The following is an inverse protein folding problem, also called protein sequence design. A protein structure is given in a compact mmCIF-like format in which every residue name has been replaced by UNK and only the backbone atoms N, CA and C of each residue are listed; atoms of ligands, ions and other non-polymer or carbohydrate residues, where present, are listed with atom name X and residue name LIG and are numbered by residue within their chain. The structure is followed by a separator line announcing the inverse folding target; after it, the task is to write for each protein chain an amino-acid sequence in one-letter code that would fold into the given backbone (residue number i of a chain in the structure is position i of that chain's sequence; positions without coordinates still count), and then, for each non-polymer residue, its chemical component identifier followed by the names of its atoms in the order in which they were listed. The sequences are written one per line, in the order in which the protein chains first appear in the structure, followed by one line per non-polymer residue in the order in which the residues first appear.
data_IF_852557023209
#
_entry.id   IF_852557023209
#
_cell.length_a   1.000
_cell.length_b   1.000
_cell.length_c   1.000
_cell.angle_alpha   90.00
_cell.angle_beta   90.00
_cell.angle_gamma   90.00
#
_symmetry.space_group_name_H-M   'P 1'
#
loop_
_entity.id
_entity.type
_entity.pdbx_description
1 polymer ?
#
# COMPACT_ATOMS: atom_id res chain seq x y z
N UNK A 1 9.12 14.19 -23.59
CA UNK A 1 10.66 13.59 -24.11
C UNK A 1 10.65 12.67 -23.13
N UNK A 2 10.76 11.23 -23.69
CA UNK A 2 10.27 9.98 -22.66
C UNK A 2 11.95 9.58 -22.49
N UNK A 3 13.09 9.64 -21.60
CA UNK A 3 13.96 9.40 -21.36
C UNK A 3 13.79 8.01 -21.11
N UNK A 4 14.10 6.85 -21.74
CA UNK A 4 13.61 5.26 -21.54
C UNK A 4 15.27 4.72 -21.50
N UNK A 5 15.47 3.99 -20.49
CA UNK A 5 16.89 3.39 -20.17
C UNK A 5 17.19 2.16 -21.19
N UNK A 6 17.90 1.84 -21.89
CA UNK A 6 18.04 0.44 -22.66
C UNK A 6 18.06 -0.87 -21.70
N UNK A 7 18.17 -1.07 -20.56
CA UNK A 7 18.23 -2.07 -19.58
C UNK A 7 17.74 -1.93 -18.75
N UNK A 8 16.37 -0.82 -18.16
CA UNK A 8 15.97 -0.72 -16.73
C UNK A 8 16.10 -1.68 -15.91
N UNK A 9 15.45 -2.62 -16.17
CA UNK A 9 15.93 -4.27 -15.05
C UNK A 9 17.31 -4.38 -14.16
N UNK A 10 18.01 -4.43 -15.48
CA UNK A 10 19.83 -4.39 -15.05
C UNK A 10 20.21 -2.75 -14.31
N UNK A 11 20.21 -2.00 -14.78
CA UNK A 11 20.08 -0.76 -14.07
C UNK A 11 19.81 -0.70 -12.69
N UNK A 12 18.21 -0.78 -12.58
CA UNK A 12 17.40 -1.32 -11.06
C UNK A 12 18.35 -2.00 -10.00
N UNK A 13 18.49 -3.17 -10.55
CA UNK A 13 19.45 -4.41 -9.73
C UNK A 13 21.00 -4.14 -9.27
N UNK A 14 21.46 -3.38 -10.08
CA UNK A 14 22.57 -2.35 -9.64
C UNK A 14 22.31 -1.67 -8.99
N UNK A 15 21.63 -0.66 -9.00
CA UNK A 15 21.29 0.40 -7.74
C UNK A 15 20.97 -0.48 -6.67
N UNK A 16 19.87 -0.99 -6.25
CA UNK A 16 19.84 -1.90 -5.12
C UNK A 16 20.83 -2.75 -4.59
N UNK A 17 21.51 -3.24 -5.49
CA UNK A 17 23.27 -3.87 -4.92
C UNK A 17 24.27 -2.86 -4.27
N UNK A 18 24.32 -1.73 -4.86
CA UNK A 18 24.81 -0.50 -4.57
C UNK A 18 24.26 0.08 -2.74
N UNK A 19 22.83 -0.15 -2.68
CA UNK A 19 22.08 0.77 -1.79
C UNK A 19 22.61 -0.42 -0.47
N UNK A 20 22.83 -1.98 -0.74
CA UNK A 20 23.03 -2.77 0.21
C UNK A 20 24.33 -2.75 0.59
N UNK A 21 24.98 -1.68 0.30
CA UNK A 21 26.76 -1.79 0.59
C UNK A 21 26.36 -1.00 1.42
N UNK A 22 25.46 0.12 1.66
CA UNK A 22 25.72 1.43 2.87
C UNK A 22 24.72 0.61 4.12
N UNK A 23 25.39 0.99 5.34
CA UNK A 23 23.90 0.73 5.88
C UNK A 23 23.75 1.71 6.24
N UNK A 24 22.12 1.54 6.84
CA UNK A 24 21.48 3.29 7.44
C UNK A 24 20.37 3.56 6.37
N UNK A 25 20.09 2.78 4.96
CA UNK A 25 19.24 2.60 4.23
C UNK A 25 18.31 1.87 4.79
N UNK A 26 17.01 2.20 5.65
CA UNK A 26 16.10 1.87 6.24
C UNK A 26 15.02 1.10 5.26
N UNK A 27 14.66 1.57 4.01
CA UNK A 27 13.76 0.99 2.99
C UNK A 27 13.79 1.18 1.31
N UNK A 28 13.68 0.43 0.53
CA UNK A 28 13.44 0.94 -0.63
C UNK A 28 11.81 1.33 -1.07
N UNK A 29 11.77 2.10 -1.76
CA UNK A 29 10.20 2.71 -1.95
C UNK A 29 10.79 2.32 -3.60
N UNK A 30 9.85 1.60 -4.27
CA UNK A 30 9.48 1.35 -5.98
C UNK A 30 8.52 1.53 -6.26
N UNK A 31 8.14 2.33 -7.00
CA UNK A 31 6.91 1.92 -8.03
C UNK A 31 7.04 0.92 -9.20
N UNK A 32 5.49 0.43 -9.34
CA UNK A 32 4.90 -0.56 -10.42
C UNK A 32 4.94 0.17 -11.83
N UNK A 33 5.71 -0.62 -12.82
CA UNK A 33 5.47 -0.24 -14.07
C UNK A 33 3.84 0.21 -14.25
N UNK A 34 4.29 1.40 -15.16
CA UNK A 34 2.94 2.38 -15.34
C UNK A 34 1.81 0.98 -15.68
N UNK A 35 1.17 0.95 -14.96
CA UNK A 35 -0.32 -0.08 -15.17
C UNK A 35 -0.88 -0.26 -16.36
N UNK A 36 -0.97 -1.22 -17.11
CA UNK A 36 -1.97 -1.70 -18.24
C UNK A 36 -3.53 -1.92 -18.35
N UNK A 37 -3.79 -1.56 -19.17
CA UNK A 37 -5.35 -1.86 -19.06
C UNK A 37 -5.50 -2.86 -19.64
N UNK A 38 -5.71 -4.23 -19.41
CA UNK A 38 -5.86 -5.63 -20.15
C UNK A 38 -7.06 -6.02 -20.13
N UNK A 39 -8.08 -6.44 -20.80
CA UNK A 39 -9.63 -6.77 -20.75
C UNK A 39 -10.32 -5.96 -20.22
N UNK A 40 -10.32 -4.61 -20.17
CA UNK A 40 -11.08 -3.36 -19.51
C UNK A 40 -10.71 -3.23 -17.64
N UNK A 41 -9.75 -4.29 -17.46
CA UNK A 41 -9.35 -4.11 -15.86
C UNK A 41 -7.66 -3.67 -15.76
N UNK A 42 -7.68 -2.52 -14.60
CA UNK A 42 -6.52 -2.40 -14.51
C UNK A 42 -5.88 -3.57 -13.98
N UNK A 43 -4.07 -3.55 -14.26
CA UNK A 43 -3.69 -5.17 -14.08
C UNK A 43 -2.07 -4.16 -13.42
N UNK A 44 -1.92 -5.17 -12.30
CA UNK A 44 -0.18 -4.69 -11.72
C UNK A 44 0.31 -5.42 -12.59
N UNK A 45 1.63 -4.95 -13.16
CA UNK A 45 2.42 -5.99 -14.01
C UNK A 45 3.28 -7.12 -12.77
N UNK A 46 3.40 -6.54 -11.45
CA UNK A 46 4.25 -7.01 -10.42
C UNK A 46 5.60 -7.31 -11.04
N UNK A 47 6.28 -6.17 -11.51
CA UNK A 47 7.27 -6.19 -12.39
C UNK A 47 8.90 -5.93 -11.44
N UNK A 48 8.31 -6.00 -9.92
CA UNK A 48 9.30 -5.61 -8.83
C UNK A 48 9.79 -6.87 -8.14
N UNK A 49 9.31 -7.95 -8.06
CA UNK A 49 9.82 -8.90 -7.46
C UNK A 49 11.50 -9.55 -7.09
N UNK A 50 11.97 -8.79 -8.38
CA UNK A 50 13.32 -9.39 -8.83
C UNK A 50 14.38 -7.95 -7.43
N UNK A 51 13.55 -7.02 -7.39
CA UNK A 51 14.24 -5.72 -6.86
C UNK A 51 14.25 -6.45 -5.37
N UNK A 52 12.67 -6.81 -5.33
CA UNK A 52 12.51 -7.44 -3.48
C UNK A 52 13.08 -8.56 -3.13
N UNK A 53 14.00 -9.40 -4.09
CA UNK A 53 14.53 -10.58 -3.73
C UNK A 53 16.01 -9.55 -3.56
N UNK A 54 16.57 -9.20 -4.24
CA UNK A 54 17.77 -7.93 -4.01
C UNK A 54 17.96 -7.10 -2.88
N UNK A 55 17.21 -6.53 -2.27
CA UNK A 55 17.20 -5.47 -1.23
C UNK A 55 16.87 -6.24 0.02
N UNK A 56 17.93 -6.21 0.89
CA UNK A 56 17.88 -6.74 1.91
C UNK A 56 17.71 -5.88 3.38
N UNK A 57 16.55 -4.28 3.15
CA UNK A 57 15.62 -4.12 3.99
C UNK A 57 14.31 -3.71 3.58
N UNK A 58 13.59 -3.25 4.14
CA UNK A 58 12.08 -3.51 4.65
C UNK A 58 11.76 -2.62 2.72
N UNK A 59 11.45 -3.30 2.06
CA UNK A 59 10.93 -2.85 0.69
C UNK A 59 9.35 -2.40 0.46
N UNK A 60 8.95 -1.34 -0.01
CA UNK A 60 7.73 -0.42 0.12
C UNK A 60 6.96 -0.60 -1.86
N UNK A 61 5.94 -0.81 -1.98
CA UNK A 61 5.78 -0.85 -3.41
C UNK A 61 4.66 -0.32 -3.19
N UNK A 62 3.83 0.75 -4.67
CA UNK A 62 3.31 1.32 -4.79
C UNK A 62 2.80 2.00 -6.51
N UNK A 63 1.51 1.85 -6.86
CA UNK A 63 1.12 1.87 -8.46
C UNK A 63 0.07 0.91 -8.46
N UNK A 64 -1.28 1.99 -7.67
CA UNK A 64 -2.54 1.80 -8.26
C UNK A 64 -3.32 0.62 -7.61
N UNK A 65 -2.20 -0.25 -6.48
CA UNK A 65 -3.21 -1.06 -5.65
C UNK A 65 -4.42 -0.68 -4.76
N UNK A 66 -5.28 -1.32 -4.66
CA UNK A 66 -6.42 -1.58 -3.73
C UNK A 66 -5.98 -2.12 -2.36
N UNK A 67 -7.20 -2.27 -1.44
CA UNK A 67 -7.14 -3.43 -0.34
C UNK A 67 -6.84 -4.47 -0.43
N UNK A 68 -7.72 -5.28 -1.54
CA UNK A 68 -7.28 -6.22 -1.87
C UNK A 68 -6.17 -7.04 -2.21
N UNK A 69 -5.64 -6.35 -3.82
CA UNK A 69 -4.79 -7.02 -4.20
C UNK A 69 -3.14 -6.22 -3.11
N UNK A 70 -3.45 -5.55 -2.21
CA UNK A 70 -2.30 -4.41 -1.29
C UNK A 70 -2.37 -5.49 -0.25
N UNK A 71 -3.69 -6.49 0.38
CA UNK A 71 -2.99 -7.69 1.17
C UNK A 71 -2.69 -8.58 0.68
N UNK A 72 -2.80 -9.09 -0.38
CA UNK A 72 -2.60 -10.06 -1.23
C UNK A 72 -0.87 -10.28 -1.43
N UNK A 73 -0.49 -9.11 -1.82
CA UNK A 73 0.92 -8.66 -1.98
C UNK A 73 2.51 -8.68 -0.57
N UNK A 74 1.19 -8.30 0.17
CA UNK A 74 1.88 -8.68 1.46
C UNK A 74 2.21 -9.82 1.79
N UNK A 75 0.85 -10.64 2.04
CA UNK A 75 0.80 -11.74 1.91
C UNK A 75 1.55 -12.78 1.24
N UNK A 76 2.05 -12.56 -0.04
CA UNK A 76 2.75 -13.30 -1.34
C UNK A 76 4.09 -13.08 -0.44
N UNK A 77 4.83 -12.21 0.23
CA UNK A 77 6.16 -11.25 0.39
C UNK A 77 7.00 -10.26 -0.75
N UNK A 78 5.71 -10.52 -1.76
CA UNK A 78 6.21 -9.23 -2.85
C UNK A 78 6.56 -8.28 -2.40
N UNK A 79 6.27 -7.71 -0.95
CA UNK A 79 6.33 -6.88 -0.59
C UNK A 79 6.57 -6.50 1.15
N UNK A 80 7.07 -5.70 1.82
CA UNK A 80 6.59 -5.50 3.19
C UNK A 80 5.36 -4.34 4.02
N UNK A 81 5.57 -3.44 2.59
CA UNK A 81 4.80 -2.11 3.01
C UNK A 81 4.09 -2.07 1.44
N UNK A 82 2.88 -1.47 1.72
CA UNK A 82 2.32 -0.92 0.54
C UNK A 82 1.87 0.22 0.54
N UNK A 83 2.34 1.63 0.09
CA UNK A 83 2.10 3.01 -0.36
C UNK A 83 0.70 3.46 -1.51
N UNK A 84 -0.26 4.25 -0.61
CA UNK A 84 -1.17 4.69 -1.50
C UNK A 84 -1.50 6.29 -1.48
N UNK A 85 -1.40 6.22 -2.95
CA UNK A 85 -1.01 8.35 -2.88
C UNK A 85 -2.63 8.89 -2.95
N UNK A 86 -3.01 8.37 -5.14
CA UNK A 86 -4.69 8.70 -4.97
C UNK A 86 -5.93 8.76 -4.18
N UNK A 87 -5.87 7.42 -3.27
CA UNK A 87 -7.31 6.74 -2.54
C UNK A 87 -6.78 7.36 -1.48
N UNK A 88 -5.90 8.02 -0.74
CA UNK A 88 -5.33 8.19 0.42
C UNK A 88 -5.74 9.82 0.45
N UNK A 89 -5.61 10.34 -0.66
CA UNK A 89 -5.82 11.88 -1.19
C UNK A 89 -6.92 12.13 -1.01
N UNK A 90 -7.77 11.31 -1.53
CA UNK A 90 -9.09 11.17 -1.20
C UNK A 90 -9.87 10.76 0.08
N UNK A 91 -8.91 9.85 0.78
CA UNK A 91 -9.39 9.15 2.38
C UNK A 91 -8.66 9.68 3.10
N UNK A 92 -9.16 10.64 4.03
CA UNK A 92 -7.72 10.81 5.14
C UNK A 92 -7.70 9.83 6.34
N UNK A 93 -9.24 9.23 6.15
CA UNK A 93 -8.92 8.04 6.98
C UNK A 93 -9.16 6.45 6.55
N UNK A 94 -8.07 6.20 5.57
CA UNK A 94 -8.42 5.21 4.84
C UNK A 94 -7.82 4.26 5.50
N UNK A 95 -7.19 3.99 6.16
CA UNK A 95 -6.34 2.65 7.27
C UNK A 95 -8.04 2.18 7.57
N UNK A 96 -8.46 3.39 8.51
CA UNK A 96 -9.54 3.18 8.94
C UNK A 96 -10.79 2.25 8.45
N UNK A 97 -10.93 2.89 7.12
CA UNK A 97 -11.97 2.23 5.46
C UNK A 97 -11.60 1.37 5.17
N UNK A 98 -10.17 0.58 5.20
CA UNK A 98 -9.72 -0.41 5.24
C UNK A 98 -9.73 -1.58 5.97
N UNK A 99 -9.59 -0.84 7.50
CA UNK A 99 -10.18 -2.04 8.97
C UNK A 99 -11.05 -2.80 8.78
N UNK A 100 -12.59 -1.24 8.89
CA UNK A 100 -13.95 -1.42 8.42
C UNK A 100 -14.64 -2.47 6.85
N UNK A 101 -13.45 -2.55 5.94
CA UNK A 101 -14.07 -2.46 4.54
C UNK A 101 -15.34 -1.06 4.64
N UNK A 102 -15.08 0.02 4.80
CA UNK A 102 -16.02 1.04 4.30
C UNK A 102 -15.73 1.33 3.17
N UNK A 103 -16.43 2.08 2.52
CA UNK A 103 -16.43 2.46 1.25
C UNK A 103 -16.06 3.83 1.30
N UNK A 104 -14.98 3.88 0.08
CA UNK A 104 -13.91 4.76 -0.14
C UNK A 104 -14.74 5.99 -1.37
N UNK A 105 -14.08 7.05 -0.54
CA UNK A 105 -14.78 8.48 -1.53
C UNK A 105 -13.57 8.39 -2.94
N UNK A 106 -14.42 8.96 -4.18
CA UNK A 106 -13.59 8.90 -5.05
C UNK A 106 -13.00 10.23 -4.91
N UNK A 107 -11.76 10.45 -6.07
CA UNK A 107 -11.06 11.07 -5.50
C UNK A 107 -11.28 12.00 -6.92
N UNK A 108 -10.66 13.32 -7.15
CA UNK A 108 -11.04 14.42 -8.30
C UNK A 108 -9.82 14.61 -8.74
N UNK A 109 -9.72 14.35 -10.30
CA UNK A 109 -8.52 14.34 -10.70
C UNK A 109 -8.27 15.78 -10.81
N UNK A 110 -9.66 16.85 -11.28
CA UNK A 110 -9.47 17.96 -11.53
C UNK A 110 -8.82 18.65 -10.87
N UNK A 111 -9.03 18.35 -9.59
CA UNK A 111 -8.51 18.91 -8.43
C UNK A 111 -6.96 18.70 -7.74
N UNK A 112 -6.52 17.59 -8.16
CA UNK A 112 -5.07 17.39 -7.67
C UNK A 112 -3.53 18.32 -7.93
N UNK A 113 -3.58 19.55 -8.70
CA UNK A 113 -2.98 20.54 -9.03
C UNK A 113 -3.40 21.55 -8.91
N UNK A 114 -4.46 21.70 -7.77
CA UNK A 114 -5.68 23.44 -7.69
C UNK A 114 -4.32 24.02 -7.11
N UNK A 115 -4.86 25.27 -7.32
CA UNK A 115 -4.35 26.49 -6.49
C UNK A 115 -5.22 27.01 -5.50
N UNK A 116 -6.12 26.33 -5.11
CA UNK A 116 -7.47 26.30 -4.23
C UNK A 116 -6.62 25.94 -2.64
N UNK A 117 -6.87 25.88 -1.82
CA UNK A 117 -6.04 25.11 -0.17
C UNK A 117 -7.18 24.34 0.35
N UNK A 118 -8.73 24.24 -0.66
CA UNK A 118 -9.39 23.35 0.48
C UNK A 118 -10.07 22.56 -0.53
N UNK A 119 -10.39 23.27 -1.64
CA UNK A 119 -11.04 22.21 -2.48
C UNK A 119 -10.43 20.63 -3.11
N UNK A 120 -10.72 19.67 -3.01
CA UNK A 120 -10.14 18.61 -3.27
C UNK A 120 -8.44 18.03 -2.70
N UNK A 121 -8.58 18.86 -1.40
CA UNK A 121 -6.92 18.85 -0.87
C UNK A 121 -7.86 18.62 0.73
N UNK A 122 -8.45 19.74 1.08
CA UNK A 122 -8.86 18.85 3.02
C UNK A 122 -10.48 19.37 3.12
N UNK A 123 -11.06 18.87 1.80
CA UNK A 123 -12.48 19.01 2.31
C UNK A 123 -13.14 17.56 1.97
N UNK A 124 -12.37 16.47 1.97
CA UNK A 124 -12.34 15.02 1.97
C UNK A 124 -13.02 14.64 3.36
N UNK A 125 -14.50 14.18 3.49
CA UNK A 125 -15.46 13.68 4.62
C UNK A 125 -14.21 12.66 4.50
N UNK A 126 -14.33 12.62 6.44
CA UNK A 126 -14.18 11.37 6.96
C UNK A 126 -15.49 10.10 7.00
N UNK A 127 -14.69 9.09 7.08
CA UNK A 127 -16.23 7.91 7.47
C UNK A 127 -17.10 8.32 8.71
N UNK A 128 -18.32 8.20 8.28
CA UNK A 128 -19.11 8.39 9.67
C UNK A 128 -18.77 7.23 10.61
N UNK A 129 -18.21 7.77 12.09
CA UNK A 129 -18.47 6.71 13.15
C UNK A 129 -19.45 6.42 13.49
N UNK A 130 -19.95 5.06 13.22
CA UNK A 130 -21.52 4.72 14.23
C UNK A 130 -21.17 4.57 15.50
N UNK A 131 -21.14 5.39 16.32
CA UNK A 131 -21.44 5.42 17.67
C UNK A 131 -22.33 5.40 18.35
N UNK A 132 -23.49 5.03 17.78
CA UNK A 132 -24.26 5.23 18.01
C UNK A 132 -25.13 3.65 17.97
N UNK A 133 -24.53 2.66 17.24
CA UNK A 133 -24.29 1.48 17.46
C UNK A 133 -24.15 0.68 18.28
N UNK A 134 -24.79 0.69 19.48
CA UNK A 134 -24.55 -0.44 20.68
C UNK A 134 -23.98 -1.44 19.53
N UNK A 135 -22.41 -1.73 20.37
CA UNK A 135 -21.93 -3.01 19.99
C UNK A 135 -22.21 -4.32 20.30
N UNK A 136 -22.97 -4.99 19.24
CA UNK A 136 -22.87 -6.55 19.37
C UNK A 136 -21.67 -6.69 18.96
N UNK A 137 -20.30 -6.60 19.14
CA UNK A 137 -19.41 -7.09 18.58
C UNK A 137 -18.61 -7.80 20.55
N UNK A 138 -19.56 -8.26 21.42
CA UNK A 138 -18.82 -8.90 22.53
C UNK A 138 -18.36 -10.31 22.06
N UNK A 139 -18.21 -10.86 21.21
CA UNK A 139 -18.52 -11.90 20.33
C UNK A 139 -16.20 -12.46 20.07
N UNK A 140 -16.26 -11.44 19.27
CA UNK A 140 -14.59 -11.73 18.47
C UNK A 140 -13.87 -11.43 19.41
N UNK A 141 -13.81 -10.13 20.50
CA UNK A 141 -12.04 -10.16 21.05
C UNK A 141 -11.97 -10.93 22.15
N UNK A 142 -12.79 -11.74 22.36
CA UNK A 142 -11.67 -13.30 22.96
C UNK A 142 -11.13 -14.22 22.20
N UNK A 143 -11.10 -14.06 20.99
CA UNK A 143 -10.47 -15.04 20.38
C UNK A 143 -9.07 -15.34 20.00
N UNK A 144 -9.08 -13.70 20.11
CA UNK A 144 -7.40 -13.34 19.52
C UNK A 144 -6.66 -13.40 20.15
N UNK A 145 -6.98 -13.01 21.33
CA UNK A 145 -5.46 -13.19 22.85
C UNK A 145 -5.94 -14.82 23.12
N UNK A 146 -6.41 -15.47 22.51
CA UNK A 146 -6.09 -17.22 22.97
C UNK A 146 -5.10 -17.93 22.25
N UNK A 147 -4.64 -17.04 21.45
CA UNK A 147 -3.61 -17.46 19.92
C UNK A 147 -2.22 -17.32 20.27
N UNK A 148 -2.14 -16.18 21.19
CA UNK A 148 -0.87 -15.91 21.37
C UNK A 148 0.10 -16.40 23.16
N UNK A 149 -1.22 -16.93 23.67
CA UNK A 149 -0.34 -17.49 24.84
C UNK A 149 -0.38 -19.03 24.86
N UNK A 150 -0.88 -20.09 23.88
CA UNK A 150 -0.19 -21.29 23.67
C UNK A 150 1.05 -21.87 23.68
N UNK A 151 2.04 -21.08 22.83
CA UNK A 151 3.28 -21.44 22.00
C UNK A 151 4.34 -20.86 23.08
N UNK A 152 4.29 -20.67 24.04
CA UNK A 152 5.07 -20.84 25.00
C UNK A 152 5.27 -21.40 26.34
N UNK A 153 4.68 -23.03 26.19
CA UNK A 153 5.10 -24.23 27.07
C UNK A 153 5.12 -25.68 26.67
N UNK A 154 6.42 -25.94 27.01
CA UNK A 154 6.82 -27.14 26.79
C UNK A 154 8.41 -26.83 25.63
N UNK A 155 9.17 -27.09 26.71
CA UNK A 155 10.55 -27.95 26.84
C UNK A 155 10.56 -28.34 25.40
#
# INVERSE_FOLDING_TARGET
MDCIDSGPVALGHYMIQQLNKHEGFLYCHMMEPRMTIVDDRWQIPHGLLPFRKAFNGTFIVAGGYDREEGNKVVAEDYTDLVAYGRIFLANPDLPKRFELNGPLNKYDRSTFYTQDPVVGYTDYPFMEDDSNNEVKYSCLTVQITNLITTNNVHQ
#
